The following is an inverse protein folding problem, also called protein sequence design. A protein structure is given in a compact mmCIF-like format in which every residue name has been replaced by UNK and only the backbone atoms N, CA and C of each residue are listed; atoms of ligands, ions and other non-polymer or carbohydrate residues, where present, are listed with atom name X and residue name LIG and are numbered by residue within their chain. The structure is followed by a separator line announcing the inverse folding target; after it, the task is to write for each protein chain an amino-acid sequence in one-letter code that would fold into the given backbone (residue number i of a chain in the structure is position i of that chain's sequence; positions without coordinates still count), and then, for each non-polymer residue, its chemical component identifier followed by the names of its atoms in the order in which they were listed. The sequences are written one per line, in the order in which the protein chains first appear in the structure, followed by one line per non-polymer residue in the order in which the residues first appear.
data_IF_675430903104
#
_entry.id   IF_675430903104
#
_cell.length_a   1.000
_cell.length_b   1.000
_cell.length_c   1.000
_cell.angle_alpha   90.00
_cell.angle_beta   90.00
_cell.angle_gamma   90.00
#
_symmetry.space_group_name_H-M   'P 1'
#
loop_
_entity.id
_entity.type
_entity.pdbx_description
1 polymer ?
#
# COMPACT_ATOMS: atom_id res chain seq x y z
N UNK A 1 -4.01 -12.78 13.53
CA UNK A 1 -3.39 -11.86 13.87
C UNK A 1 -4.76 -10.94 13.77
N UNK A 2 -4.80 -9.87 14.19
CA UNK A 2 -5.59 -8.65 15.01
C UNK A 2 -5.02 -7.22 15.24
N UNK A 3 -5.89 -6.33 14.73
CA UNK A 3 -5.66 -5.42 15.19
C UNK A 3 -5.51 -4.55 16.73
N UNK A 4 -4.97 -3.53 17.49
CA UNK A 4 -5.26 -3.45 18.43
C UNK A 4 -6.32 -3.42 19.23
N UNK A 5 -6.78 -4.06 20.23
CA UNK A 5 -8.05 -3.75 20.63
C UNK A 5 -8.10 -2.66 21.94
N UNK A 6 -8.92 -1.07 21.07
CA UNK A 6 -9.21 -0.09 21.85
C UNK A 6 -10.49 -0.19 22.41
N UNK A 7 -10.76 0.03 23.40
CA UNK A 7 -12.43 0.17 23.86
C UNK A 7 -13.36 1.43 23.21
N UNK A 8 -14.62 0.66 22.32
CA UNK A 8 -15.49 1.58 21.65
C UNK A 8 -14.55 1.22 20.18
N UNK A 9 -13.76 1.00 20.06
CA UNK A 9 -13.16 1.12 18.46
C UNK A 9 -13.55 -0.51 17.71
N UNK A 10 -14.11 -0.28 16.28
CA UNK A 10 -14.06 -1.38 15.72
C UNK A 10 -15.37 -2.87 16.26
N UNK A 11 -16.18 -2.38 17.64
CA UNK A 11 -16.96 -3.33 18.24
C UNK A 11 -18.23 -2.69 17.78
N UNK A 12 -19.24 -4.03 17.29
CA UNK A 12 -20.52 -3.60 17.34
C UNK A 12 -21.35 -3.79 18.73
N UNK A 13 -22.38 -2.55 18.42
CA UNK A 13 -23.39 -2.90 19.64
C UNK A 13 -24.51 -4.29 20.22
N UNK A 14 -24.45 -4.71 18.60
CA UNK A 14 -24.99 -6.11 18.60
C UNK A 14 -23.80 -7.37 19.07
N UNK A 15 -22.68 -6.94 18.35
CA UNK A 15 -22.24 -8.38 18.30
C UNK A 15 -21.01 -8.20 19.38
N UNK A 16 -20.60 -8.40 20.82
CA UNK A 16 -19.37 -7.88 21.69
C UNK A 16 -18.40 -8.47 21.01
N UNK A 17 -18.02 -9.64 20.55
CA UNK A 17 -16.85 -10.43 20.09
C UNK A 17 -16.29 -9.77 18.48
N UNK A 18 -17.14 -9.24 17.64
CA UNK A 18 -16.77 -8.85 16.67
C UNK A 18 -15.26 -7.62 16.92
N UNK A 19 -14.50 -7.67 15.96
CA UNK A 19 -13.48 -7.12 15.84
C UNK A 19 -12.70 -6.62 14.58
N UNK A 20 -13.23 -5.85 13.94
CA UNK A 20 -13.30 -4.73 13.16
C UNK A 20 -11.47 -3.93 12.62
N UNK A 21 -11.31 -4.78 11.33
CA UNK A 21 -9.38 -3.68 10.94
C UNK A 21 -9.98 -2.47 10.67
N UNK A 22 -10.18 -1.72 11.71
CA UNK A 22 -10.82 -0.44 11.22
C UNK A 22 -9.42 0.56 10.67
N UNK A 23 -8.05 0.49 11.56
CA UNK A 23 -6.66 0.79 11.18
C UNK A 23 -6.34 0.88 9.68
N UNK A 24 -6.39 -0.53 9.11
CA UNK A 24 -5.99 -1.16 7.68
C UNK A 24 -6.95 -0.44 6.79
N UNK A 25 -8.55 -0.51 7.32
CA UNK A 25 -9.07 0.29 6.32
C UNK A 25 -9.04 1.84 6.13
N UNK A 26 -9.05 2.35 7.15
CA UNK A 26 -8.35 3.94 7.32
C UNK A 26 -7.06 3.82 6.16
N UNK A 27 -6.17 3.05 6.31
CA UNK A 27 -4.49 3.09 5.87
C UNK A 27 -5.21 2.77 4.33
N UNK A 28 -5.90 1.71 3.57
CA UNK A 28 -6.19 1.22 2.63
C UNK A 28 -7.14 2.72 1.66
N UNK A 29 -8.22 3.34 2.57
CA UNK A 29 -8.70 4.26 2.15
C UNK A 29 -7.67 5.49 1.33
N UNK A 30 -6.91 5.93 2.50
CA UNK A 30 -5.84 6.68 1.89
C UNK A 30 -5.00 6.00 0.51
N UNK A 31 -4.50 5.09 0.39
CA UNK A 31 -3.82 4.31 -0.52
C UNK A 31 -4.86 4.57 -1.61
N UNK A 32 -5.65 4.48 -1.87
CA UNK A 32 -6.85 4.37 -3.19
C UNK A 32 -6.96 5.69 -3.53
N UNK A 33 -7.10 7.05 -2.70
CA UNK A 33 -6.80 8.08 -2.84
C UNK A 33 -5.67 8.91 -3.47
N UNK A 34 -4.64 9.12 -2.70
CA UNK A 34 -3.59 9.42 -3.04
C UNK A 34 -3.22 9.19 -4.80
N UNK A 35 -3.11 8.03 -5.35
CA UNK A 35 -2.90 8.53 -6.89
C UNK A 35 -3.79 9.08 -7.59
N UNK A 36 -4.41 8.92 -7.28
CA UNK A 36 -5.96 9.83 -8.43
C UNK A 36 -5.04 11.65 -7.88
N UNK A 37 -4.97 12.01 -6.57
CA UNK A 37 -4.79 13.48 -6.38
C UNK A 37 -3.23 13.66 -6.95
N UNK A 38 -2.46 12.51 -7.00
CA UNK A 38 -0.94 13.06 -8.03
C UNK A 38 -1.21 12.93 -8.94
N UNK A 39 -1.74 12.36 -9.61
CA UNK A 39 -2.05 12.25 -11.18
C UNK A 39 -2.26 14.09 -11.89
N UNK A 40 -3.16 14.47 -10.41
CA UNK A 40 -3.49 15.83 -10.98
C UNK A 40 -2.41 16.84 -10.49
N UNK A 41 -1.56 16.76 -9.68
CA UNK A 41 -0.10 17.61 -9.20
C UNK A 41 0.73 17.06 -11.11
N UNK A 42 0.64 15.56 -11.35
CA UNK A 42 1.40 15.28 -12.63
C UNK A 42 1.08 16.45 -13.62
N UNK A 43 -0.18 16.51 -13.60
CA UNK A 43 -0.74 17.31 -14.77
C UNK A 43 -0.39 18.48 -14.63
N UNK A 44 -0.05 18.92 -13.28
CA UNK A 44 0.06 20.75 -12.91
C UNK A 44 1.96 20.55 -13.69
N UNK A 45 2.58 20.02 -13.74
CA UNK A 45 4.16 19.70 -14.52
C UNK A 45 3.81 20.80 -15.63
N UNK A 46 2.79 20.81 -16.49
CA UNK A 46 2.80 21.39 -17.74
C UNK A 46 2.67 23.03 -17.40
N UNK A 47 3.31 23.20 -17.03
CA UNK A 47 3.51 24.85 -16.52
C UNK A 47 4.11 25.65 -18.07
N UNK A 48 2.89 26.71 -18.11
CA UNK A 48 3.32 27.63 -19.39
C UNK A 48 4.05 28.95 -18.81
N UNK A 49 5.18 29.42 -19.44
CA UNK A 49 5.64 30.36 -19.07
C UNK A 49 6.56 30.92 -18.07
N UNK A 50 6.82 31.72 -17.06
CA UNK A 50 7.67 32.18 -15.69
C UNK A 50 6.33 31.95 -14.61
N UNK A 51 5.16 31.65 -14.81
CA UNK A 51 3.88 32.06 -13.83
C UNK A 51 2.67 31.39 -14.62
N UNK A 52 2.24 30.30 -15.07
CA UNK A 52 1.05 29.57 -15.56
C UNK A 52 -0.07 29.55 -14.40
N UNK A 53 -1.51 30.83 -14.87
CA UNK A 53 -2.54 30.89 -14.39
C UNK A 53 -3.49 29.25 -14.81
N UNK A 54 -4.00 28.75 -13.61
CA UNK A 54 -4.93 27.71 -13.88
C UNK A 54 -3.93 26.32 -13.14
N UNK A 55 -2.95 25.97 -13.89
CA UNK A 55 -2.06 25.08 -13.40
C UNK A 55 -1.93 25.45 -11.95
N UNK A 56 -0.95 26.68 -11.18
CA UNK A 56 -0.76 26.76 -10.41
C UNK A 56 -1.51 26.86 -9.22
N UNK A 57 -3.01 27.25 -9.82
CA UNK A 57 -3.83 27.07 -8.39
C UNK A 57 -4.50 25.43 -8.66
N UNK A 58 -4.44 24.93 -9.24
CA UNK A 58 -4.88 23.32 -9.09
C UNK A 58 -4.04 22.57 -8.78
N UNK A 59 -2.52 23.04 -7.81
CA UNK A 59 -2.10 22.08 -7.15
C UNK A 59 -2.51 22.01 -5.92
N UNK A 60 -3.04 23.39 -5.34
CA UNK A 60 -3.15 23.48 -4.04
C UNK A 60 -3.95 23.12 -3.54
N UNK A 61 -5.04 22.38 -3.55
CA UNK A 61 -6.02 21.34 -3.38
C UNK A 61 -5.54 19.86 -3.05
N UNK A 62 -5.03 19.32 -4.21
CA UNK A 62 -4.59 18.06 -4.25
C UNK A 62 -3.39 18.14 -3.44
N UNK A 63 -2.57 19.06 -3.43
CA UNK A 63 -1.05 18.89 -2.52
C UNK A 63 -1.57 18.48 -1.06
N UNK A 64 -2.30 19.34 -0.90
CA UNK A 64 -2.57 19.75 0.82
C UNK A 64 -3.50 18.22 1.23
N UNK A 65 -4.24 17.56 0.06
CA UNK A 65 -4.81 16.19 0.39
C UNK A 65 -4.01 15.36 0.36
N UNK A 66 -3.04 15.14 -0.63
CA UNK A 66 -1.80 14.19 -0.53
C UNK A 66 -1.39 13.61 0.79
N UNK A 67 -0.94 15.19 1.38
CA UNK A 67 -0.18 15.30 2.63
C UNK A 67 -0.51 14.79 3.37
N UNK A 68 -2.34 15.06 3.82
CA UNK A 68 -3.08 15.01 4.74
C UNK A 68 -3.21 13.40 4.74
N UNK A 69 -3.65 12.42 3.66
CA UNK A 69 -3.92 11.51 3.49
C UNK A 69 -2.87 10.39 4.27
N UNK A 70 -1.51 10.97 3.14
CA UNK A 70 0.02 10.09 3.23
C UNK A 70 0.05 10.07 4.90
N UNK A 71 0.19 11.30 5.71
CA UNK A 71 0.30 11.71 7.24
C UNK A 71 -0.29 10.69 7.68
N UNK A 72 -1.63 10.97 7.62
CA UNK A 72 -2.72 10.16 8.02
C UNK A 72 -2.44 8.93 8.44
N UNK A 73 -2.46 8.01 7.40
CA UNK A 73 -2.14 6.91 6.46
C UNK A 73 -0.81 6.25 7.85
N UNK A 74 0.55 7.11 7.45
CA UNK A 74 1.34 6.67 8.01
C UNK A 74 1.68 6.74 9.68
N UNK A 75 0.48 7.34 10.29
CA UNK A 75 0.42 7.95 11.82
C UNK A 75 -0.93 6.78 11.89
N UNK A 76 -1.43 6.58 11.45
CA UNK A 76 -2.52 4.97 11.70
C UNK A 76 -1.73 3.89 11.18
N UNK A 77 -0.96 3.74 10.39
CA UNK A 77 0.24 2.11 10.44
C UNK A 77 0.98 2.14 11.70
N UNK A 78 1.59 3.35 12.26
CA UNK A 78 2.10 3.16 13.51
C UNK A 78 1.36 2.56 14.76
N UNK A 79 0.02 3.06 14.77
CA UNK A 79 -0.94 2.75 16.00
C UNK A 79 -0.95 1.31 15.61
N UNK A 80 -1.16 0.67 14.28
CA UNK A 80 -2.17 -0.78 13.79
C UNK A 80 -0.36 -1.48 14.09
N UNK A 81 0.76 -1.27 13.91
CA UNK A 81 1.78 -1.99 14.10
C UNK A 81 2.57 -1.92 15.21
N UNK A 82 2.07 -1.61 16.12
CA UNK A 82 2.58 -1.54 17.66
C UNK A 82 1.79 -1.78 18.48
N UNK A 83 -0.13 -2.25 18.28
CA UNK A 83 -0.69 -2.99 18.64
C UNK A 83 -0.97 -4.35 18.34
N UNK A 84 -0.48 -4.30 16.91
CA UNK A 84 -0.69 -5.55 16.21
C UNK A 84 -0.32 -6.93 17.49
N UNK A 85 -1.57 -7.98 17.51
CA UNK A 85 -1.39 -8.75 18.62
C UNK A 85 -1.06 -10.16 17.08
N UNK A 86 -0.54 -10.71 16.98
CA UNK A 86 0.01 -11.98 16.58
C UNK A 86 -0.56 -13.44 17.46
N UNK A 87 -0.58 -14.53 16.93
CA UNK A 87 -1.54 -15.60 16.89
C UNK A 87 -1.06 -16.75 16.66
N UNK A 88 0.61 -16.77 17.22
CA UNK A 88 1.00 -18.18 17.08
C UNK A 88 0.57 -19.71 16.67
N UNK A 89 -0.23 -19.75 17.38
CA UNK A 89 -1.75 -21.15 17.49
C UNK A 89 -2.16 -21.08 16.79
N UNK A 90 -3.15 -19.79 16.20
CA UNK A 90 -3.52 -19.94 14.96
C UNK A 90 -2.82 -20.07 13.75
N UNK A 91 -1.86 -19.08 13.62
CA UNK A 91 -0.90 -19.82 12.49
C UNK A 91 -0.77 -21.24 12.06
N UNK A 92 0.08 -21.37 13.14
CA UNK A 92 0.44 -23.51 13.47
C UNK A 92 -0.77 -24.27 12.67
N UNK A 93 -2.01 -24.01 13.68
CA UNK A 93 -3.16 -24.74 13.05
C UNK A 93 -3.66 -24.57 12.15
N UNK A 94 -3.51 -23.24 10.93
CA UNK A 94 -3.87 -22.48 9.77
C UNK A 94 -2.80 -23.46 8.54
N UNK A 95 -1.71 -23.29 9.00
CA UNK A 95 -0.42 -24.40 8.39
C UNK A 95 -0.99 -25.64 8.32
N UNK A 96 -1.43 -26.53 8.98
CA UNK A 96 -1.85 -27.79 9.29
C UNK A 96 -2.99 -28.25 8.83
N UNK A 97 -3.55 -26.94 8.73
CA UNK A 97 -5.48 -27.45 8.00
C UNK A 97 -5.09 -28.08 6.44
N UNK A 98 -4.62 -28.17 5.75
CA UNK A 98 -3.48 -28.75 4.46
C UNK A 98 -3.27 -30.69 4.58
N UNK A 99 -2.84 -30.63 6.02
CA UNK A 99 -1.98 -31.88 6.59
C UNK A 99 -0.79 -32.09 5.95
N UNK A 100 0.07 -31.43 5.82
CA UNK A 100 1.16 -31.23 4.86
C UNK A 100 1.59 -31.14 4.07
N UNK A 101 0.52 -30.97 2.76
CA UNK A 101 0.76 -30.53 1.41
C UNK A 101 0.88 -29.24 0.83
N UNK A 102 0.75 -28.26 1.80
CA UNK A 102 1.34 -27.18 1.82
C UNK A 102 2.97 -26.98 1.16
N UNK A 103 3.94 -28.03 1.61
CA UNK A 103 4.65 -27.95 1.65
C UNK A 103 5.40 -29.36 1.10
N UNK A 104 4.92 -30.15 0.40
CA UNK A 104 4.78 -31.35 -0.15
C UNK A 104 6.15 -31.36 -1.42
N UNK A 105 6.50 -30.45 -2.18
CA UNK A 105 7.25 -30.25 -3.23
C UNK A 105 8.96 -30.88 -2.66
N UNK A 106 9.09 -30.63 -1.35
CA UNK A 106 10.70 -30.87 -0.10
C UNK A 106 10.06 -32.37 -0.22
N UNK A 107 9.14 -33.33 -0.43
CA UNK A 107 9.04 -34.99 -0.56
C UNK A 107 10.10 -34.80 -1.99
N UNK A 108 9.40 -33.92 -2.76
CA UNK A 108 9.21 -34.48 -4.51
C UNK A 108 10.65 -34.54 -4.42
N UNK A 109 11.31 -33.80 -4.23
CA UNK A 109 12.78 -32.99 -4.52
C UNK A 109 13.57 -34.33 -3.42
N UNK A 110 13.46 -34.99 -2.66
CA UNK A 110 14.01 -35.55 -1.39
C UNK A 110 13.46 -37.26 -2.67
N UNK A 111 12.72 -37.43 -3.49
CA UNK A 111 12.45 -38.88 -3.99
C UNK A 111 12.94 -38.47 -5.23
N UNK A 112 12.76 -37.54 -5.87
CA UNK A 112 13.15 -37.11 -7.34
C UNK A 112 14.81 -38.17 -7.89
N UNK A 113 15.87 -37.78 -6.62
CA UNK A 113 16.79 -38.23 -6.84
C UNK A 113 17.03 -40.37 -6.74
N UNK A 114 16.19 -40.51 -5.96
CA UNK A 114 15.64 -42.09 -5.92
C UNK A 114 15.04 -42.92 -6.94
N UNK A 115 13.82 -42.12 -6.91
CA UNK A 115 13.13 -42.53 -7.78
C UNK A 115 12.72 -42.46 -9.49
N UNK A 116 13.42 -41.08 -9.28
CA UNK A 116 13.62 -40.41 -10.72
C UNK A 116 12.26 -39.65 -10.51
N UNK A 117 12.68 -37.86 -11.28
CA UNK A 117 11.21 -36.88 -11.29
C UNK A 117 10.19 -37.12 -11.54
N UNK A 118 9.85 -38.25 -12.74
CA UNK A 118 8.54 -38.30 -13.55
C UNK A 118 7.82 -39.30 -12.21
N UNK A 119 8.61 -40.18 -12.32
CA UNK A 119 8.16 -41.04 -10.63
C UNK A 119 7.61 -40.84 -9.16
N UNK A 120 8.50 -39.69 -8.90
CA UNK A 120 8.64 -39.25 -7.63
C UNK A 120 7.43 -38.19 -7.55
N UNK A 121 7.26 -37.47 -8.94
CA UNK A 121 5.91 -36.51 -9.11
C UNK A 121 4.65 -37.02 -9.47
N UNK A 122 4.49 -38.53 -9.51
CA UNK A 122 3.30 -39.20 -9.54
C UNK A 122 3.17 -39.74 -8.55
N UNK A 123 4.14 -40.04 -7.92
CA UNK A 123 3.65 -41.10 -6.51
C UNK A 123 3.31 -39.38 -5.91
N UNK A 124 3.85 -38.34 -5.44
CA UNK A 124 3.06 -37.22 -4.72
C UNK A 124 1.87 -37.12 -4.97
N UNK A 125 1.40 -36.96 -6.43
CA UNK A 125 0.31 -36.59 -6.91
C UNK A 125 -1.04 -37.53 -6.59
N UNK A 126 -0.58 -38.69 -6.60
CA UNK A 126 -1.70 -39.49 -6.00
C UNK A 126 -1.58 -39.87 -4.22
N UNK A 127 -0.73 -39.75 -3.59
CA UNK A 127 -0.32 -39.60 -2.34
C UNK A 127 -1.37 -37.91 -2.40
N UNK A 128 -0.73 -36.71 -2.74
CA UNK A 128 -1.87 -35.61 -1.91
C UNK A 128 -3.42 -35.85 -2.38
N UNK A 129 -3.80 -36.44 -3.63
CA UNK A 129 -5.07 -36.85 -4.05
C UNK A 129 -6.04 -37.72 -2.80
N UNK A 130 -4.92 -38.80 -2.41
CA UNK A 130 -5.54 -39.60 -1.51
C UNK A 130 -5.84 -38.98 -0.11
N UNK A 131 -5.10 -38.24 0.45
CA UNK A 131 -4.46 -37.08 1.57
C UNK A 131 -5.68 -36.70 1.53
N UNK A 132 -5.80 -35.89 0.42
CA UNK A 132 -7.57 -34.80 0.58
C UNK A 132 -8.82 -35.57 0.37
N UNK A 133 -8.74 -36.82 -0.23
CA UNK A 133 -10.22 -37.25 -0.06
C UNK A 133 -10.73 -37.61 1.40
N UNK A 134 -9.63 -38.23 2.03
CA UNK A 134 -9.71 -38.97 3.16
C UNK A 134 -9.65 -38.59 4.65
N UNK A 135 -8.89 -36.81 4.27
CA UNK A 135 -8.53 -36.31 5.40
C UNK A 135 -7.39 -36.14 6.81
N UNK A 136 -6.72 -37.43 5.88
CA UNK A 136 -5.52 -37.87 6.66
C UNK A 136 -4.49 -37.26 6.08
N UNK A 137 -3.09 -36.95 6.98
CA UNK A 137 -2.10 -36.40 6.74
C UNK A 137 -1.39 -36.99 5.69
N UNK A 138 -0.81 -36.23 5.00
CA UNK A 138 0.05 -36.74 3.67
C UNK A 138 0.91 -37.59 4.48
N UNK A 139 1.79 -37.38 5.37
CA UNK A 139 2.87 -37.98 6.05
C UNK A 139 2.42 -39.56 6.25
N UNK A 140 1.19 -39.95 6.48
CA UNK A 140 0.78 -41.18 7.04
C UNK A 140 0.28 -41.60 5.71
N UNK A 141 0.08 -40.89 4.53
CA UNK A 141 -0.44 -41.46 3.33
C UNK A 141 0.16 -41.96 2.74
N UNK A 142 1.39 -41.00 2.64
CA UNK A 142 3.21 -41.58 1.96
C UNK A 142 3.74 -42.80 2.97
N UNK A 143 3.62 -42.95 3.80
CA UNK A 143 4.11 -44.00 4.57
C UNK A 143 3.39 -45.51 4.49
N UNK A 144 2.22 -45.70 4.04
CA UNK A 144 1.56 -46.75 4.01
C UNK A 144 1.67 -47.08 2.23
N UNK A 145 2.40 -46.16 1.27
CA UNK A 145 2.80 -46.39 -0.19
C UNK A 145 4.05 -47.81 0.09
N UNK A 146 3.72 -48.98 -0.90
CA UNK A 146 4.88 -49.25 -1.15
C UNK A 146 6.46 -48.97 -1.47
N UNK A 147 6.17 -48.11 -2.89
CA UNK A 147 7.44 -47.00 -3.27
C UNK A 147 7.94 -45.99 -2.61
N UNK A 148 7.36 -45.87 -1.20
CA UNK A 148 7.95 -45.25 -0.14
C UNK A 148 8.79 -45.88 0.69
N UNK A 149 8.58 -47.51 1.31
CA UNK A 149 9.20 -48.26 2.14
C UNK A 149 10.53 -48.28 1.47
N UNK A 150 11.51 -48.08 2.72
CA UNK A 150 13.04 -48.29 2.68
C UNK A 150 13.52 -47.17 2.15
N UNK A 151 12.95 -46.30 1.55
CA UNK A 151 13.10 -44.52 0.89
C UNK A 151 12.91 -43.11 1.96
N UNK A 152 12.58 -43.46 3.01
CA UNK A 152 11.67 -42.46 4.08
C UNK A 152 11.00 -42.91 5.00
N UNK A 153 11.20 -42.86 6.20
CA UNK A 153 10.64 -42.97 7.26
C UNK A 153 9.36 -42.31 7.51
N UNK A 154 8.58 -42.55 8.21
CA UNK A 154 7.42 -41.88 8.50
C UNK A 154 7.64 -40.32 9.50
N UNK A 155 8.95 -40.73 10.32
CA UNK A 155 9.16 -39.67 10.83
C UNK A 155 9.97 -38.33 10.07
N UNK A 156 10.88 -39.21 8.95
CA UNK A 156 11.52 -38.00 8.00
C UNK A 156 10.17 -37.72 6.93
N UNK A 157 9.62 -38.39 6.96
CA UNK A 157 8.71 -38.00 5.89
C UNK A 157 7.60 -36.60 6.43
N UNK A 158 7.62 -36.58 7.83
CA UNK A 158 6.90 -35.77 8.77
C UNK A 158 7.18 -34.91 9.13
N UNK A 159 8.84 -34.75 9.00
CA UNK A 159 9.86 -33.93 9.14
C UNK A 159 10.20 -33.18 8.05
N UNK A 160 9.78 -33.79 6.86
CA UNK A 160 9.85 -33.02 5.27
C UNK A 160 8.63 -31.95 4.92
N UNK A 161 7.65 -32.51 5.68
CA UNK A 161 6.20 -31.78 5.55
C UNK A 161 5.65 -30.82 6.81
N UNK A 162 6.71 -30.57 7.41
CA UNK A 162 6.73 -29.32 8.57
C UNK A 162 6.88 -28.08 8.13
N UNK A 163 5.92 -27.19 7.87
CA UNK A 163 6.29 -25.92 7.30
C UNK A 163 6.77 -24.84 8.35
N UNK A 164 6.83 -24.85 9.38
CA UNK A 164 7.77 -24.45 10.37
C UNK A 164 9.74 -24.80 9.79
N UNK A 165 9.96 -26.18 9.67
CA UNK A 165 11.24 -26.40 8.91
C UNK A 165 11.42 -25.54 7.40
N UNK A 166 10.76 -25.08 6.52
CA UNK A 166 10.72 -24.39 5.34
C UNK A 166 10.40 -23.08 5.06
N UNK A 167 10.98 -21.79 5.74
CA UNK A 167 11.04 -21.02 5.83
C UNK A 167 12.29 -20.11 4.83
N UNK A 168 12.85 -20.61 4.09
CA UNK A 168 13.78 -20.43 3.02
C UNK A 168 14.74 -18.97 3.31
N UNK A 169 14.70 -18.40 2.93
CA UNK A 169 15.72 -17.10 3.05
C UNK A 169 14.77 -16.19 3.93
N UNK A 170 13.98 -16.34 4.86
CA UNK A 170 13.07 -15.20 5.50
C UNK A 170 13.45 -14.30 6.53
N UNK A 171 14.30 -15.56 7.42
CA UNK A 171 15.29 -14.68 8.04
C UNK A 171 16.47 -13.93 7.37
N UNK A 172 17.03 -14.41 6.85
CA UNK A 172 17.77 -13.72 6.03
C UNK A 172 17.50 -12.11 5.68
N UNK A 173 16.16 -12.06 5.10
CA UNK A 173 15.56 -11.10 4.23
C UNK A 173 15.44 -10.59 5.73
N UNK A 174 14.63 -10.82 6.53
CA UNK A 174 14.19 -9.54 8.09
C UNK A 174 15.87 -9.73 8.39
N UNK A 175 17.12 -10.01 8.75
CA UNK A 175 18.15 -9.59 9.10
C UNK A 175 18.48 -8.09 8.38
N UNK A 176 18.60 -8.29 6.88
CA UNK A 176 18.59 -7.38 6.07
C UNK A 176 17.99 -6.04 5.81
N UNK A 177 16.72 -6.30 5.98
CA UNK A 177 15.55 -5.18 6.41
C UNK A 177 16.03 -4.45 7.88
N UNK A 178 16.25 -5.05 8.60
CA UNK A 178 16.54 -5.03 10.19
C UNK A 178 18.03 -3.99 9.69
N UNK A 179 19.27 -4.22 9.31
CA UNK A 179 20.47 -3.71 9.12
C UNK A 179 20.19 -2.63 7.83
N UNK A 180 19.37 -2.36 7.70
CA UNK A 180 19.06 -1.11 6.92
C UNK A 180 19.27 0.34 7.23
N UNK A 181 20.17 1.30 6.79
CA UNK A 181 20.60 2.56 7.27
C UNK A 181 18.88 3.14 7.67
N UNK A 182 18.15 3.32 7.19
CA UNK A 182 16.90 3.93 7.99
C UNK A 182 16.80 3.52 9.14
N UNK A 183 16.16 2.33 9.39
CA UNK A 183 16.10 1.16 10.78
C UNK A 183 17.12 1.97 11.72
N UNK A 184 18.20 1.66 11.30
CA UNK A 184 19.39 2.06 12.52
C UNK A 184 19.43 3.53 13.16
N UNK A 185 19.31 4.85 11.70
CA UNK A 185 18.91 5.86 12.12
C UNK A 185 17.56 6.28 12.60
N UNK A 186 16.30 5.33 13.12
CA UNK A 186 15.00 5.28 13.90
C UNK A 186 15.40 4.99 15.17
N UNK A 187 16.34 3.60 15.54
CA UNK A 187 16.81 3.35 16.45
C UNK A 187 17.74 4.84 17.59
N UNK A 188 18.23 5.44 16.99
CA UNK A 188 19.09 6.11 17.17
C UNK A 188 18.26 7.29 17.72
N UNK A 189 17.37 7.88 17.17
CA UNK A 189 16.33 9.00 17.12
C UNK A 189 15.17 8.59 18.42
N UNK A 190 15.01 7.44 18.72
CA UNK A 190 14.13 6.94 19.88
C UNK A 190 15.08 7.56 21.12
N UNK A 191 15.87 7.48 21.46
CA UNK A 191 17.33 7.28 22.20
C UNK A 191 17.04 8.55 22.22
N UNK A 192 17.17 8.96 21.69
CA UNK A 192 17.37 10.92 21.74
C UNK A 192 15.92 11.47 21.89
N UNK A 193 15.12 10.79 22.01
CA UNK A 193 13.26 11.84 22.19
C UNK A 193 12.81 11.02 23.32
N UNK A 194 13.96 10.03 24.21
CA UNK A 194 12.97 9.54 25.19
C UNK A 194 14.64 10.17 26.64
N UNK A 195 14.79 11.01 26.15
CA UNK A 195 15.94 11.85 26.80
C UNK A 195 14.79 12.82 27.26
N UNK A 196 15.00 13.76 28.80
CA UNK A 196 13.84 14.50 29.24
C UNK A 196 14.56 15.70 28.46
N UNK A 197 13.81 16.65 28.04
CA UNK A 197 13.87 17.66 26.71
C UNK A 197 14.25 18.64 27.97
N UNK A 198 15.42 19.40 27.74
CA UNK A 198 15.86 20.58 28.70
C UNK A 198 14.44 21.84 28.71
N UNK A 199 13.65 22.30 29.55
CA UNK A 199 12.48 23.16 29.19
C UNK A 199 12.80 24.30 28.65
N UNK A 200 12.05 24.23 27.42
CA UNK A 200 12.61 25.23 26.47
C UNK A 200 12.42 26.56 27.09
N UNK A 201 13.32 27.39 27.50
CA UNK A 201 12.90 29.00 27.44
C UNK A 201 12.84 29.79 25.78
N UNK A 202 11.65 28.93 24.88
CA UNK A 202 11.31 30.04 24.13
C UNK A 202 10.48 31.16 25.48
N UNK A 203 10.80 32.37 25.62
CA UNK A 203 10.41 33.80 25.74
C UNK A 203 9.81 33.57 24.38
N UNK A 204 8.60 33.62 24.25
CA UNK A 204 7.32 34.23 23.13
C UNK A 204 7.59 35.15 23.15
N UNK A 205 8.33 36.06 21.58
CA UNK A 205 8.55 37.46 21.44
C UNK A 205 7.08 37.88 20.85
N UNK A 206 6.67 39.20 21.87
CA UNK A 206 4.99 39.41 20.91
C UNK A 206 5.70 40.01 19.57
N UNK A 207 4.44 39.74 19.01
CA UNK A 207 4.08 39.63 17.48
C UNK A 207 3.69 41.69 17.59
N UNK A 208 4.90 42.25 17.49
CA UNK A 208 4.69 43.54 17.46
C UNK A 208 5.43 43.86 15.57
N UNK A 209 4.34 44.34 14.30
CA UNK A 209 4.90 44.80 13.47
C UNK A 209 5.27 44.03 12.29
N UNK A 210 3.98 43.43 11.63
CA UNK A 210 3.73 42.93 10.69
C UNK A 210 2.50 43.59 9.83
N UNK A 211 1.92 44.47 10.48
CA UNK A 211 0.94 45.16 9.79
C UNK A 211 1.13 46.26 9.15
N UNK A 212 1.57 46.88 7.99
CA UNK A 212 1.40 48.21 7.07
C UNK A 212 2.26 47.99 6.04
N UNK A 213 2.01 47.04 4.70
CA UNK A 213 2.78 47.03 3.70
C UNK A 213 1.74 47.04 2.37
N UNK A 214 0.69 46.71 2.14
CA UNK A 214 0.15 47.08 1.10
C UNK A 214 -1.43 48.09 1.42
N UNK A 215 -0.94 49.02 1.17
CA UNK A 215 -1.91 50.29 1.14
C UNK A 215 -1.41 50.74 -0.48
N UNK A 216 -2.39 50.42 -1.42
CA UNK A 216 -3.03 51.25 -3.06
C UNK A 216 -2.13 52.36 -3.36
N UNK A 217 -1.01 51.91 -4.38
CA UNK A 217 -0.86 53.08 -4.90
C UNK A 217 -1.47 53.18 -5.62
N UNK A 218 -1.88 54.60 -5.69
CA UNK A 218 -2.72 56.06 -7.16
C UNK A 218 -1.62 55.72 -7.52
N UNK A 219 -2.70 55.06 -8.69
CA UNK A 219 -2.19 55.68 -10.16
C UNK A 219 -2.38 57.15 -10.52
N UNK A 220 -1.11 57.82 -11.11
CA UNK A 220 -0.74 59.31 -11.53
C UNK A 220 -0.35 59.34 -12.43
N UNK A 221 -1.40 59.28 -13.47
CA UNK A 221 -0.42 60.64 -14.96
C UNK A 221 0.90 60.16 -15.78
N UNK A 222 0.72 59.53 -16.38
CA UNK A 222 1.59 60.18 -18.16
C UNK A 222 0.79 60.35 -19.56
N UNK A 223 -0.21 61.17 -19.04
CA UNK A 223 -0.40 61.86 -20.29
C UNK A 223 0.64 62.97 -21.45
N UNK A 224 0.79 62.54 -22.25
CA UNK A 224 1.42 63.32 -22.99
C UNK A 224 1.24 62.40 -24.52
N UNK A 225 0.71 63.53 -25.76
CA UNK A 225 -0.07 62.88 -27.05
C UNK A 225 1.34 62.36 -28.04
N UNK A 226 1.43 60.99 -28.69
CA UNK A 226 2.08 60.89 -30.14
C UNK A 226 1.16 60.95 -31.43
N UNK A 227 1.17 61.92 -32.22
CA UNK A 227 0.46 61.98 -33.43
C UNK A 227 -0.15 60.66 -34.36
N UNK A 228 -0.80 60.61 -35.18
CA UNK A 228 -0.61 59.39 -36.38
C UNK A 228 0.19 59.70 -37.17
N UNK A 229 0.18 58.65 -38.19
CA UNK A 229 -0.43 58.41 -39.06
C UNK A 229 -1.23 56.99 -39.45
N UNK A 230 -2.17 56.83 -39.89
CA UNK A 230 -3.21 55.91 -40.58
C UNK A 230 -3.77 54.71 -40.18
N UNK A 231 -5.14 54.22 -40.61
CA UNK A 231 -5.79 53.10 -40.05
C UNK A 231 -5.17 52.09 -41.58
N UNK A 232 -5.39 50.98 -41.07
CA UNK A 232 -5.91 49.88 -42.06
C UNK A 232 -6.97 48.84 -40.83
N UNK A 233 -7.89 48.72 -41.24
CA UNK A 233 -9.07 48.11 -40.59
C UNK A 233 -8.80 46.46 -41.43
N UNK A 234 -8.90 45.56 -40.85
CA UNK A 234 -9.11 44.20 -41.04
C UNK A 234 -10.35 43.16 -40.68
N UNK A 235 -10.99 43.28 -41.52
CA UNK A 235 -12.06 42.95 -41.58
C UNK A 235 -11.89 41.50 -41.46
N UNK A 236 -12.89 40.85 -40.40
CA UNK A 236 -13.30 39.32 -40.32
C UNK A 236 -14.35 39.52 -40.63
N UNK A 237 -14.46 37.97 -41.72
CA UNK A 237 -15.96 37.62 -42.41
C UNK A 237 -16.86 36.89 -41.54
N UNK A 238 -17.90 37.42 -41.49
CA UNK A 238 -19.39 36.28 -40.97
C UNK A 238 -19.47 35.51 -42.02
N UNK A 239 -20.07 34.41 -40.82
CA UNK A 239 -20.36 32.90 -41.19
C UNK A 239 -22.15 32.55 -41.52
N UNK A 240 -22.46 32.68 -43.05
CA UNK A 240 -23.76 33.49 -42.90
C UNK A 240 -23.87 31.12 -43.72
N UNK A 241 -24.62 30.85 -42.67
CA UNK A 241 -25.47 29.53 -42.70
C UNK A 241 -25.52 28.72 -44.32
N UNK A 242 -25.20 27.27 -43.38
CA UNK A 242 -25.74 25.93 -44.68
C UNK A 242 -26.40 25.02 -43.24
N UNK A 243 -27.36 24.39 -43.81
CA UNK A 243 -29.27 24.02 -43.16
C UNK A 243 -28.23 22.44 -42.48
N UNK A 244 -28.78 21.69 -41.39
CA UNK A 244 -28.32 20.61 -40.77
C UNK A 244 -29.30 18.76 -41.59
N UNK A 245 -28.51 18.32 -41.83
CA UNK A 245 -29.24 16.58 -42.52
C UNK A 245 -30.07 16.40 -41.32
N UNK A 246 -31.69 16.17 -42.21
CA UNK A 246 -32.89 15.34 -41.48
C UNK A 246 -32.54 13.78 -40.60
N UNK A 247 -32.97 14.02 -39.38
CA UNK A 247 -33.33 12.46 -38.88
C UNK A 247 -34.20 11.61 -39.74
N UNK A 248 -33.46 10.42 -39.56
CA UNK A 248 -34.25 9.21 -40.00
C UNK A 248 -35.08 8.64 -38.24
N UNK A 249 -36.39 7.92 -38.67
CA UNK A 249 -36.87 7.43 -37.32
C UNK A 249 -36.32 6.22 -37.31
N UNK A 250 -36.37 5.28 -36.31
CA UNK A 250 -36.47 3.82 -35.63
C UNK A 250 -37.12 3.39 -35.97
N UNK A 251 -37.13 2.20 -36.58
CA UNK A 251 -38.32 1.08 -36.23
C UNK A 251 -38.02 -0.21 -35.97
N UNK A 252 -38.42 -0.62 -35.20
CA UNK A 252 -38.22 -1.86 -34.28
C UNK A 252 -37.55 -3.55 -34.84
#
# INVERSE_FOLDING_TARGET
MAEPAVAGRGASSAMPHKRNPVLATLIRSAALQVPALSTVLVQCLSTEDERSAGVWHAEWQPLRECLRLTGGAAHTALELVRGLTVHPERMRSNLGATGGQLVSERVSAVLAPLLGKAAAKELLTRASQAASATGRPLADVLAELPETQGLLTREETAALLDPAGYTGVAGPLVDRALASPGHARARLRDTYAAAPRPASTWRRRPRTGWSRRWRTQPARHLLEPASGPSRRTLEVPSPTGRTPPAERPYTA
#
